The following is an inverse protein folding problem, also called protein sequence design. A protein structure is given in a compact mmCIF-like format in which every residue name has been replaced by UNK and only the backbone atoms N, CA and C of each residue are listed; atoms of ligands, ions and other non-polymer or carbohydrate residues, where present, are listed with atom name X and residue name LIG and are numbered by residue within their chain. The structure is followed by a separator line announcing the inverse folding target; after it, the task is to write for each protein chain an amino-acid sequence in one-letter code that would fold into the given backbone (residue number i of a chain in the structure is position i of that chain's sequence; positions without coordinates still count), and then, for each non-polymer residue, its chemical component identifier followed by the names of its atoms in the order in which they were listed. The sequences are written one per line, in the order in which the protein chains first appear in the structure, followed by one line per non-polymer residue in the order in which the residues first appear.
data_IF_115833478862
#
_entry.id   IF_115833478862
#
_cell.length_a   1.000
_cell.length_b   1.000
_cell.length_c   1.000
_cell.angle_alpha   90.00
_cell.angle_beta   90.00
_cell.angle_gamma   90.00
#
_symmetry.space_group_name_H-M   'P 1'
#
loop_
_entity.id
_entity.type
_entity.pdbx_description
1 polymer ?
#
# COMPACT_ATOMS: atom_id res chain seq x y z
N UNK A 1 -10.63 -0.23 32.32
CA UNK A 1 -9.75 -1.41 33.55
C UNK A 1 -8.17 -1.66 33.62
N UNK A 2 -7.44 -0.96 32.58
CA UNK A 2 -6.17 -1.37 32.11
C UNK A 2 -5.27 -0.19 32.46
N UNK A 3 -5.46 0.78 33.21
CA UNK A 3 -4.78 2.21 33.19
C UNK A 3 -4.11 1.98 34.93
N UNK A 4 -3.87 1.28 35.72
CA UNK A 4 -3.51 1.18 37.03
C UNK A 4 -1.99 0.11 36.98
N UNK A 5 -1.70 -0.64 35.90
CA UNK A 5 -0.37 -1.38 35.67
C UNK A 5 0.91 -0.68 35.92
N UNK A 6 0.13 0.59 35.21
CA UNK A 6 1.66 0.84 34.50
C UNK A 6 1.36 2.66 34.16
N UNK A 7 2.03 3.38 36.05
CA UNK A 7 1.74 4.72 35.78
C UNK A 7 2.65 5.56 34.59
N UNK A 8 2.52 5.66 33.23
CA UNK A 8 2.99 6.13 32.25
C UNK A 8 2.95 7.92 32.30
N UNK A 9 4.28 8.52 32.47
CA UNK A 9 3.79 10.02 32.83
C UNK A 9 2.97 10.30 31.39
N UNK A 10 2.08 11.56 31.67
CA UNK A 10 1.06 11.91 31.12
C UNK A 10 1.93 13.01 29.84
N UNK A 11 3.43 13.38 30.06
CA UNK A 11 3.94 13.43 28.38
C UNK A 11 3.90 12.54 27.65
N UNK A 12 4.28 11.12 28.49
CA UNK A 12 5.14 10.09 27.79
C UNK A 12 3.46 9.99 26.84
N UNK A 13 2.60 9.59 27.53
CA UNK A 13 1.57 9.03 26.91
C UNK A 13 0.70 10.01 25.67
N UNK A 14 1.54 11.68 26.16
CA UNK A 14 0.76 12.91 25.03
C UNK A 14 1.80 12.33 23.94
N UNK A 15 2.66 12.47 23.97
CA UNK A 15 4.06 11.96 22.87
C UNK A 15 4.06 11.03 22.01
N UNK A 16 3.30 9.65 22.81
CA UNK A 16 3.45 8.37 21.79
C UNK A 16 2.05 8.49 21.17
N UNK A 17 0.81 8.83 21.81
CA UNK A 17 -0.53 9.49 20.78
C UNK A 17 0.12 10.60 19.96
N UNK A 18 0.73 11.31 19.84
CA UNK A 18 0.81 12.31 18.43
C UNK A 18 1.89 11.65 17.73
N UNK A 19 2.66 11.19 18.34
CA UNK A 19 3.71 10.54 17.11
C UNK A 19 3.25 9.40 16.72
N UNK A 20 2.30 8.52 16.70
CA UNK A 20 1.40 7.37 16.23
C UNK A 20 0.26 8.51 15.31
N UNK A 21 -0.38 9.52 15.35
CA UNK A 21 -1.29 10.27 14.83
C UNK A 21 -0.81 10.83 13.42
N UNK A 22 0.49 11.26 13.76
CA UNK A 22 1.33 12.32 13.16
C UNK A 22 1.73 11.24 11.98
N UNK A 23 2.07 9.70 12.57
CA UNK A 23 3.41 9.09 11.46
C UNK A 23 1.94 8.27 10.25
N UNK A 24 0.98 7.86 11.14
CA UNK A 24 0.22 7.28 10.70
C UNK A 24 -0.54 7.12 9.31
N UNK A 25 -0.95 8.64 8.89
CA UNK A 25 -1.58 9.11 7.63
C UNK A 25 -0.29 9.21 6.81
N UNK A 26 1.20 9.65 7.15
CA UNK A 26 2.12 9.80 5.96
C UNK A 26 2.46 8.07 5.63
N UNK A 27 2.23 7.10 6.64
CA UNK A 27 3.03 5.78 6.71
C UNK A 27 1.63 5.28 5.69
N UNK A 28 0.21 5.48 5.87
CA UNK A 28 -0.27 4.92 4.51
C UNK A 28 -0.34 5.62 3.18
N UNK A 29 -0.60 6.93 3.14
CA UNK A 29 0.07 7.28 2.10
C UNK A 29 1.12 6.71 1.09
N UNK A 30 1.67 6.89 1.92
CA UNK A 30 3.29 5.84 1.15
C UNK A 30 3.01 4.35 1.17
N UNK A 31 2.35 3.60 2.18
CA UNK A 31 2.00 2.64 1.63
C UNK A 31 0.99 1.93 0.37
N UNK A 32 0.06 3.09 -0.15
CA UNK A 32 -0.62 2.92 -1.25
C UNK A 32 -0.07 3.58 -2.33
N UNK A 33 1.50 3.24 -2.38
CA UNK A 33 1.99 3.62 -3.60
C UNK A 33 2.77 2.12 -3.65
N UNK A 34 2.52 1.12 -3.26
CA UNK A 34 2.38 -0.29 -3.47
C UNK A 34 1.44 -0.50 -4.79
N UNK A 35 0.38 0.11 -4.30
CA UNK A 35 -0.75 -0.01 -5.70
C UNK A 35 -0.37 0.37 -6.62
N UNK A 36 0.24 1.39 -7.09
CA UNK A 36 0.12 1.96 -8.05
C UNK A 36 0.97 1.34 -8.95
N UNK A 37 -0.12 1.73 -10.03
CA UNK A 37 0.29 0.28 -11.58
C UNK A 37 1.82 1.48 -12.41
N UNK A 38 1.27 2.71 -12.09
CA UNK A 38 2.37 3.58 -13.28
C UNK A 38 3.34 4.53 -12.40
N UNK A 39 4.58 4.32 -12.89
CA UNK A 39 5.64 5.65 -12.57
C UNK A 39 5.24 6.72 -12.39
N UNK A 40 3.79 7.37 -13.34
CA UNK A 40 3.25 8.65 -12.94
C UNK A 40 2.71 8.43 -11.55
N UNK A 41 2.24 7.58 -11.65
CA UNK A 41 0.99 7.73 -10.39
C UNK A 41 1.64 7.35 -9.05
N UNK A 42 2.77 6.30 -9.29
CA UNK A 42 3.99 6.30 -8.18
C UNK A 42 4.33 7.95 -7.20
N UNK A 43 5.09 8.61 -8.79
CA UNK A 43 5.68 9.75 -8.71
C UNK A 43 4.71 11.16 -8.05
N UNK A 44 3.40 10.87 -8.26
CA UNK A 44 1.88 11.78 -7.75
C UNK A 44 1.96 11.52 -6.39
N UNK A 45 1.62 10.17 -6.17
CA UNK A 45 1.41 9.79 -4.77
C UNK A 45 2.81 10.07 -3.53
N UNK A 46 3.62 10.11 -4.03
CA UNK A 46 5.15 10.79 -3.53
C UNK A 46 5.06 11.48 -3.07
N UNK A 47 4.29 12.97 -4.02
CA UNK A 47 4.70 14.18 -3.94
C UNK A 47 3.62 14.27 -2.96
N UNK A 48 2.09 13.74 -3.06
CA UNK A 48 1.22 14.39 -2.21
C UNK A 48 1.32 14.10 -0.84
N UNK A 49 2.22 12.48 -0.62
CA UNK A 49 2.63 12.37 1.02
C UNK A 49 3.43 13.72 1.34
N UNK A 50 4.81 14.38 0.49
CA UNK A 50 5.40 15.04 0.95
C UNK A 50 4.41 16.53 1.06
N UNK A 51 3.18 16.15 0.51
CA UNK A 51 2.63 17.99 0.41
C UNK A 51 2.02 17.66 2.17
N UNK A 52 1.35 16.37 2.01
CA UNK A 52 0.67 16.42 3.35
C UNK A 52 1.75 16.55 4.60
N UNK A 53 2.93 16.02 4.52
CA UNK A 53 3.48 16.20 5.58
C UNK A 53 3.54 17.43 6.12
N UNK A 54 4.51 18.40 4.61
CA UNK A 54 4.67 19.32 5.18
C UNK A 54 3.51 20.50 5.73
N UNK A 55 2.43 19.98 5.24
CA UNK A 55 0.91 20.30 5.97
C UNK A 55 0.98 20.19 7.19
N UNK A 56 0.99 18.97 7.72
CA UNK A 56 0.89 18.35 9.11
C UNK A 56 2.40 19.65 9.87
N UNK A 57 3.22 19.43 9.31
CA UNK A 57 4.41 20.75 10.26
C UNK A 57 3.81 21.63 10.18
N UNK A 58 3.33 22.44 9.06
CA UNK A 58 2.60 23.48 9.46
C UNK A 58 1.58 24.16 10.27
N UNK A 59 0.43 23.03 10.06
CA UNK A 59 -0.44 23.27 11.02
C UNK A 59 0.08 23.56 13.04
N UNK A 60 1.13 21.91 13.05
CA UNK A 60 1.58 22.15 14.25
C UNK A 60 2.82 23.47 14.80
N UNK A 61 3.16 23.77 13.66
CA UNK A 61 4.00 25.24 14.11
C UNK A 61 2.98 26.37 14.53
N UNK A 62 1.71 26.69 13.57
CA UNK A 62 0.68 27.67 13.87
C UNK A 62 0.02 27.29 15.59
N UNK A 63 -0.32 26.20 15.24
CA UNK A 63 -1.53 25.66 16.78
C UNK A 63 -0.53 26.04 18.21
N UNK A 64 0.73 25.99 17.42
CA UNK A 64 1.90 25.46 18.83
C UNK A 64 1.35 24.88 20.14
N UNK A 65 0.27 24.36 19.91
CA UNK A 65 -0.46 23.84 21.47
C UNK A 65 -0.57 22.34 20.84
N UNK A 66 -0.32 21.40 21.76
CA UNK A 66 -0.40 19.88 21.48
C UNK A 66 -1.63 19.38 22.02
N UNK A 67 -2.66 19.73 21.37
CA UNK A 67 -4.40 19.77 22.06
C UNK A 67 -4.91 18.86 21.13
N UNK A 68 -6.54 18.31 21.49
CA UNK A 68 -7.27 17.26 20.85
C UNK A 68 -7.57 18.06 19.90
N UNK A 69 -7.94 19.88 19.84
CA UNK A 69 -8.34 20.16 18.87
C UNK A 69 -7.08 20.70 17.54
N UNK A 70 -5.95 20.17 17.70
CA UNK A 70 -4.84 20.23 16.53
C UNK A 70 -4.42 18.60 16.27
N UNK A 71 -4.55 17.89 16.81
CA UNK A 71 -4.99 16.27 16.27
C UNK A 71 -6.15 15.99 16.07
N UNK A 72 -7.12 16.96 15.71
CA UNK A 72 -8.27 16.90 14.89
C UNK A 72 -8.46 17.49 13.93
N UNK A 73 -7.81 18.55 13.71
CA UNK A 73 -7.27 19.40 12.54
C UNK A 73 -6.52 18.70 11.31
N UNK A 74 -5.80 18.12 12.03
CA UNK A 74 -4.30 17.45 11.55
C UNK A 74 -4.64 16.09 10.83
N UNK A 75 -5.36 14.96 11.74
CA UNK A 75 -6.20 13.67 11.27
C UNK A 75 -7.91 14.17 10.11
N UNK A 76 -7.81 14.92 10.65
CA UNK A 76 -9.27 14.91 10.09
C UNK A 76 -8.97 15.11 7.76
N UNK A 77 -8.82 16.35 7.47
CA UNK A 77 -7.91 15.74 6.19
C UNK A 77 -7.26 14.40 5.65
N UNK A 78 -6.13 13.70 6.49
CA UNK A 78 -5.37 12.99 6.48
C UNK A 78 -6.45 11.67 6.52
N UNK A 79 -7.51 11.43 6.89
CA UNK A 79 -8.60 10.62 7.01
C UNK A 79 -8.69 10.34 6.02
N UNK A 80 -9.22 11.46 5.40
CA UNK A 80 -10.33 11.77 4.08
C UNK A 80 -9.33 11.60 3.29
N UNK A 81 -8.40 11.32 2.90
CA UNK A 81 -7.26 11.41 1.86
C UNK A 81 -6.99 9.35 1.73
N UNK A 82 -7.24 9.03 3.05
CA UNK A 82 -6.40 7.38 2.96
C UNK A 82 -8.03 6.79 2.33
N UNK A 83 -8.96 7.07 2.82
CA UNK A 83 -10.25 6.74 2.65
C UNK A 83 -10.45 7.13 1.13
N UNK A 84 -10.61 8.41 0.46
CA UNK A 84 -10.63 8.56 -0.86
C UNK A 84 -9.76 7.75 -1.83
N UNK A 85 -8.22 7.29 -1.58
CA UNK A 85 -7.81 6.89 -2.03
C UNK A 85 -7.38 5.27 -2.28
N UNK A 86 -8.23 5.38 -0.87
CA UNK A 86 -8.24 3.39 -0.24
C UNK A 86 -9.70 3.08 -1.58
N UNK A 87 -10.61 3.75 -1.65
CA UNK A 87 -11.32 3.55 -2.22
C UNK A 87 -11.42 3.44 -3.75
N UNK A 88 -10.60 4.52 -4.42
CA UNK A 88 -9.83 4.26 -5.71
C UNK A 88 -9.00 3.03 -5.76
N UNK A 89 -8.53 2.67 -5.66
CA UNK A 89 -7.69 1.62 -5.56
C UNK A 89 -8.26 0.34 -4.82
N UNK A 90 -8.76 0.26 -3.79
CA UNK A 90 -10.02 -0.80 -3.90
C UNK A 90 -10.67 -1.08 -5.07
N UNK A 91 -11.73 -0.23 -6.06
CA UNK A 91 -12.41 -0.61 -7.18
C UNK A 91 -11.37 -1.30 -7.92
N UNK A 92 -10.59 -0.20 -8.37
CA UNK A 92 -9.38 -1.20 -9.34
C UNK A 92 -9.10 -2.59 -9.42
N UNK A 93 -8.39 -2.22 -7.97
CA UNK A 93 -8.07 -3.66 -7.69
C UNK A 93 -8.67 -5.17 -7.74
N UNK A 94 -9.88 -4.47 -6.85
CA UNK A 94 -10.98 -5.69 -7.08
C UNK A 94 -11.44 -6.37 -8.69
N UNK A 95 -11.61 -5.49 -9.38
CA UNK A 95 -12.02 -5.55 -10.37
C UNK A 95 -11.10 -6.70 -11.60
N UNK A 96 -9.88 -6.02 -11.02
CA UNK A 96 -8.81 -6.73 -11.67
C UNK A 96 -8.40 -8.05 -10.80
N UNK A 97 -8.97 -8.01 -9.85
CA UNK A 97 -8.30 -9.22 -9.35
C UNK A 97 -9.92 -10.51 -9.89
N UNK A 98 -11.44 -10.17 -10.09
CA UNK A 98 -11.99 -10.28 -10.23
C UNK A 98 -12.08 -11.05 -11.79
N UNK A 99 -11.54 -10.38 -13.07
CA UNK A 99 -11.54 -10.07 -14.26
C UNK A 99 -10.21 -11.19 -14.76
N UNK A 100 -9.50 -11.24 -14.16
CA UNK A 100 -7.95 -11.64 -14.43
C UNK A 100 -7.63 -13.08 -13.80
N UNK A 101 -8.69 -13.16 -12.38
CA UNK A 101 -8.27 -14.36 -10.72
C UNK A 101 -6.60 -14.06 -10.74
N UNK A 102 -5.85 -13.27 -10.56
CA UNK A 102 -4.71 -12.31 -10.47
C UNK A 102 -4.62 -12.02 -9.48
N UNK A 103 -3.70 -11.86 -9.00
CA UNK A 103 -3.05 -10.48 -7.64
C UNK A 103 -3.85 -10.38 -6.85
N UNK A 104 -4.59 -11.54 -6.51
CA UNK A 104 -5.44 -11.60 -4.99
C UNK A 104 -5.13 -10.68 -3.65
N UNK A 105 -4.21 -11.23 -3.47
CA UNK A 105 -2.89 -10.59 -2.67
C UNK A 105 -3.06 -9.22 -2.28
N UNK A 106 -3.02 -8.30 -3.60
CA UNK A 106 -3.31 -6.34 -3.01
C UNK A 106 -4.58 -6.17 -3.13
N UNK A 107 -5.79 -7.23 -3.45
CA UNK A 107 -7.09 -7.20 -3.23
C UNK A 107 -7.33 -7.16 -1.97
N UNK A 108 -6.62 -8.02 -1.71
CA UNK A 108 -6.68 -7.99 0.28
C UNK A 108 -6.26 -7.13 1.10
N UNK A 109 -5.27 -6.53 0.19
CA UNK A 109 -4.37 -5.51 1.42
C UNK A 109 -5.29 -5.00 1.16
N UNK A 110 -5.83 -4.17 0.05
CA UNK A 110 -6.53 -2.51 0.10
C UNK A 110 -7.94 -2.92 0.56
N UNK A 111 -8.67 -3.86 0.73
CA UNK A 111 -9.81 -4.33 1.31
C UNK A 111 -9.29 -4.25 2.70
N UNK A 112 -8.60 -4.95 3.51
CA UNK A 112 -8.50 -4.54 4.65
C UNK A 112 -8.24 -3.16 5.36
N UNK A 113 -7.81 -2.10 4.37
CA UNK A 113 -7.16 -0.89 4.55
C UNK A 113 -8.49 -0.66 4.92
N UNK A 114 -9.66 -0.15 3.80
CA UNK A 114 -10.95 0.33 3.57
C UNK A 114 -11.85 0.21 4.43
N UNK A 115 -11.43 -1.42 4.90
CA UNK A 115 -12.55 -1.27 6.08
C UNK A 115 -11.66 -0.81 7.45
N UNK A 116 -10.43 -0.98 7.71
CA UNK A 116 -9.79 -0.15 9.02
C UNK A 116 -9.97 1.24 8.68
N UNK A 117 -9.93 1.46 8.05
CA UNK A 117 -10.07 2.78 7.70
C UNK A 117 -11.53 3.93 7.83
N UNK A 118 -12.46 3.04 6.89
CA UNK A 118 -13.61 3.32 7.31
C UNK A 118 -14.28 3.27 8.75
N UNK A 119 -13.74 2.00 9.60
CA UNK A 119 -14.33 1.58 10.96
C UNK A 119 -13.48 3.56 11.71
N UNK A 120 -12.39 3.60 11.30
CA UNK A 120 -11.59 4.47 11.94
C UNK A 120 -12.33 6.47 11.70
N UNK A 121 -12.78 6.02 10.62
CA UNK A 121 -13.25 7.47 9.98
C UNK A 121 -15.20 7.60 11.00
N UNK A 122 -15.72 6.40 11.41
CA UNK A 122 -16.34 6.32 11.91
C UNK A 122 -16.42 6.77 13.32
N UNK A 123 -15.09 6.35 13.79
CA UNK A 123 -14.48 6.57 15.63
C UNK A 123 -15.00 8.14 15.14
N UNK A 124 -13.91 8.32 14.13
CA UNK A 124 -13.51 10.40 14.14
C UNK A 124 -15.03 10.97 14.16
N UNK A 125 -15.77 10.55 13.76
CA UNK A 125 -17.27 11.34 13.19
C UNK A 125 -18.22 10.90 14.72
N UNK A 126 -17.82 9.95 15.41
CA UNK A 126 -18.57 10.06 16.94
C UNK A 126 -17.74 10.87 17.93
N UNK A 127 -16.60 10.33 17.83
CA UNK A 127 -15.78 11.54 18.67
C UNK A 127 -15.08 12.73 19.11
N UNK A 128 -15.01 13.13 17.18
CA UNK A 128 -14.72 14.80 17.29
C UNK A 128 -15.90 15.22 16.68
N UNK A 129 -16.72 15.07 15.93
CA UNK A 129 -18.00 16.05 15.35
C UNK A 129 -19.35 16.05 16.38
N UNK A 130 -19.50 14.54 16.13
CA UNK A 130 -20.64 14.49 17.27
C UNK A 130 -20.45 14.68 19.19
N UNK A 131 -19.02 14.51 19.33
CA UNK A 131 -18.93 15.16 20.72
C UNK A 131 -18.85 14.04 21.32
N UNK A 132 -19.52 12.98 21.25
CA UNK A 132 -20.42 11.68 21.87
C UNK A 132 -18.85 11.03 23.08
N UNK A 133 -18.70 11.06 24.61
CA UNK A 133 -17.98 11.00 25.10
C UNK A 133 -17.67 9.83 25.80
N UNK A 134 -17.39 8.43 24.82
CA UNK A 134 -17.64 7.06 25.55
C UNK A 134 -16.46 6.77 25.18
N UNK A 135 -15.23 7.06 26.03
CA UNK A 135 -13.87 6.96 25.60
C UNK A 135 -13.49 5.05 26.17
N UNK A 136 -13.68 4.38 26.66
CA UNK A 136 -13.81 2.81 26.82
C UNK A 136 -13.98 1.92 25.48
N UNK A 137 -15.64 2.73 25.39
CA UNK A 137 -16.07 1.47 24.03
C UNK A 137 -15.30 2.37 22.69
N UNK A 138 -15.01 3.23 22.29
CA UNK A 138 -14.25 3.90 21.08
C UNK A 138 -12.81 2.84 21.49
N UNK A 139 -12.05 2.76 22.58
CA UNK A 139 -10.96 2.16 22.39
C UNK A 139 -10.97 1.01 22.41
N UNK A 140 -12.32 0.05 22.98
CA UNK A 140 -12.13 -0.91 22.26
C UNK A 140 -12.57 -1.40 21.12
N UNK A 141 -13.50 -1.01 20.30
CA UNK A 141 -13.69 -0.83 18.86
C UNK A 141 -12.55 -0.38 18.17
N UNK A 142 -11.65 0.49 18.59
CA UNK A 142 -10.51 1.01 17.49
C UNK A 142 -9.39 -0.74 17.91
N UNK A 143 -9.26 -0.67 19.02
CA UNK A 143 -8.40 -2.48 19.15
C UNK A 143 -8.43 -3.57 18.89
N UNK A 144 -10.54 -3.66 18.37
CA UNK A 144 -10.93 -4.41 17.60
C UNK A 144 -10.36 -4.60 16.32
N UNK A 145 -11.06 -3.93 16.11
CA UNK A 145 -10.86 -3.30 14.28
C UNK A 145 -9.09 -3.51 13.96
N UNK A 146 -8.29 -2.52 14.93
CA UNK A 146 -6.96 -3.28 14.81
C UNK A 146 -6.04 -4.10 14.74
N UNK A 147 -6.69 -5.48 15.51
CA UNK A 147 -6.45 -6.39 15.46
C UNK A 147 -6.90 -7.61 13.89
N UNK A 148 -8.10 -6.93 14.07
CA UNK A 148 -8.74 -7.55 12.53
C UNK A 148 -7.99 -7.48 11.11
N UNK A 149 -7.76 -6.12 11.63
CA UNK A 149 -6.87 -5.15 10.15
C UNK A 149 -5.29 -5.41 9.88
N UNK A 150 -4.40 -5.81 11.23
CA UNK A 150 -3.58 -6.42 11.16
C UNK A 150 -3.69 -8.45 11.29
N UNK A 151 -4.40 -8.45 11.20
CA UNK A 151 -4.27 -9.96 10.88
C UNK A 151 -4.72 -10.09 9.18
N UNK A 152 -5.71 -9.51 8.87
CA UNK A 152 -5.83 -9.74 7.33
C UNK A 152 -4.70 -8.92 6.53
N UNK A 153 -4.37 -8.04 7.11
CA UNK A 153 -3.27 -7.18 6.53
C UNK A 153 -1.76 -8.39 6.30
N UNK A 154 -1.81 -8.99 7.23
CA UNK A 154 -0.59 -10.32 7.65
C UNK A 154 -0.73 -10.97 6.45
N UNK A 155 -2.17 -11.75 6.29
CA UNK A 155 -2.27 -13.04 5.23
C UNK A 155 -2.12 -12.37 3.82
N UNK A 156 -2.47 -10.97 3.79
CA UNK A 156 -2.42 -10.42 2.07
C UNK A 156 -0.88 -10.04 2.11
N UNK A 157 -0.24 -9.94 2.74
CA UNK A 157 1.10 -9.49 2.60
C UNK A 157 1.93 -11.39 2.37
N UNK A 158 1.56 -12.17 2.74
CA UNK A 158 1.98 -13.41 2.56
C UNK A 158 1.47 -13.99 1.65
N UNK A 159 0.10 -14.02 0.93
CA UNK A 159 -0.19 -13.99 -0.41
C UNK A 159 0.59 -13.44 -1.45
N UNK A 160 1.08 -12.22 -1.34
CA UNK A 160 1.64 -11.16 -2.04
C UNK A 160 2.85 -11.52 -2.64
N UNK A 161 3.89 -11.61 -1.48
CA UNK A 161 5.06 -12.32 -1.28
C UNK A 161 5.20 -13.97 -2.21
N UNK A 162 4.11 -14.55 -1.61
CA UNK A 162 4.36 -16.23 -2.75
C UNK A 162 4.06 -15.84 -4.07
N UNK A 163 3.29 -14.90 -4.38
CA UNK A 163 3.33 -14.45 -6.00
C UNK A 163 4.49 -13.90 -6.63
N UNK A 164 5.08 -12.90 -5.37
CA UNK A 164 6.23 -12.07 -6.29
C UNK A 164 7.38 -13.26 -6.33
N UNK A 165 7.77 -14.14 -5.73
CA UNK A 165 8.45 -15.47 -5.88
C UNK A 165 7.91 -16.12 -6.97
N UNK A 166 6.98 -16.72 -7.43
CA UNK A 166 6.51 -17.16 -8.37
C UNK A 166 6.55 -16.23 -10.02
N UNK A 167 6.61 -15.27 -9.61
CA UNK A 167 7.29 -14.14 -11.04
C UNK A 167 8.45 -14.33 -11.09
N UNK A 168 9.05 -14.54 -10.12
CA UNK A 168 10.79 -14.27 -10.23
C UNK A 168 11.38 -15.58 -10.66
N UNK A 169 10.84 -16.64 -10.31
CA UNK A 169 10.97 -18.23 -11.02
C UNK A 169 10.66 -18.26 -12.75
N UNK A 170 9.65 -17.70 -12.81
CA UNK A 170 9.43 -17.62 -14.19
C UNK A 170 9.62 -16.57 -14.86
N UNK A 171 10.51 -15.52 -14.70
CA UNK A 171 11.08 -14.69 -15.18
C UNK A 171 12.79 -15.46 -15.64
N UNK A 172 12.76 -15.86 -14.57
CA UNK A 172 14.40 -16.48 -14.66
C UNK A 172 14.19 -17.93 -15.50
N UNK A 173 13.22 -18.41 -15.50
CA UNK A 173 12.94 -19.51 -16.48
C UNK A 173 12.71 -19.00 -17.98
N UNK A 174 12.52 -18.04 -18.03
CA UNK A 174 12.09 -17.58 -19.60
C UNK A 174 13.21 -16.95 -20.40
N UNK A 175 14.14 -16.19 -19.40
CA UNK A 175 15.81 -15.96 -19.64
C UNK A 175 16.39 -17.25 -19.61
N UNK A 176 16.59 -18.26 -18.78
CA UNK A 176 17.49 -19.60 -19.38
C UNK A 176 17.15 -20.16 -20.73
N UNK A 177 15.75 -20.29 -20.75
CA UNK A 177 14.93 -20.84 -21.81
C UNK A 177 15.59 -19.69 -23.33
N UNK A 178 15.59 -18.40 -22.85
CA UNK A 178 15.73 -18.02 -24.35
C UNK A 178 17.16 -17.31 -24.29
N UNK A 179 18.05 -18.11 -23.15
CA UNK A 179 19.47 -18.07 -23.55
C UNK A 179 20.14 -19.46 -24.56
N UNK A 180 19.20 -20.58 -24.06
CA UNK A 180 19.60 -21.81 -24.35
C UNK A 180 19.20 -22.10 -26.00
N UNK A 181 17.80 -21.62 -26.32
CA UNK A 181 17.59 -20.97 -27.61
C UNK A 181 17.95 -19.83 -28.78
N UNK A 182 18.11 -19.63 -28.44
CA UNK A 182 19.68 -18.45 -28.61
C UNK A 182 20.75 -18.70 -29.07
N UNK A 183 21.54 -20.04 -28.66
CA UNK A 183 22.78 -20.56 -28.99
C UNK A 183 22.32 -21.78 -29.58
N UNK A 184 21.10 -22.44 -29.85
CA UNK A 184 20.52 -23.39 -31.11
C UNK A 184 20.28 -22.70 -32.15
N UNK A 185 20.06 -21.56 -32.29
CA UNK A 185 19.83 -20.76 -33.13
C UNK A 185 21.11 -20.23 -33.92
N UNK A 186 22.22 -20.25 -33.08
CA UNK A 186 23.65 -19.90 -33.47
C UNK A 186 24.51 -20.86 -34.17
N UNK A 187 23.89 -21.99 -33.29
CA UNK A 187 24.79 -23.88 -33.81
C UNK A 187 24.18 -24.19 -35.48
N UNK A 188 22.87 -23.86 -35.23
CA UNK A 188 22.24 -24.24 -36.84
C UNK A 188 22.89 -23.02 -37.77
N UNK A 189 23.06 -21.83 -37.24
CA UNK A 189 24.34 -20.99 -38.88
C UNK A 189 25.13 -21.53 -38.57
N UNK A 190 26.12 -22.25 -37.76
CA UNK A 190 27.45 -22.37 -38.01
C UNK A 190 27.48 -24.01 -38.31
N UNK A 191 26.50 -24.48 -38.46
CA UNK A 191 26.14 -25.53 -39.02
C UNK A 191 25.55 -25.60 -41.33
N UNK A 192 25.16 -24.65 -40.97
CA UNK A 192 24.68 -24.55 -42.27
C UNK A 192 26.08 -24.14 -42.96
N UNK A 193 25.87 -25.16 -44.48
CA UNK A 193 27.20 -24.91 -45.48
C UNK A 193 27.42 -23.83 -46.35
N UNK A 194 28.27 -23.16 -46.41
CA UNK A 194 28.59 -21.80 -47.13
C UNK A 194 27.96 -22.61 -48.78
N UNK A 195 26.72 -21.70 -48.73
CA UNK A 195 26.32 -21.87 -50.27
C UNK A 195 27.30 -21.79 -51.55
N UNK A 196 26.84 -22.58 -51.85
CA UNK A 196 28.07 -22.85 -53.36
C UNK A 196 26.98 -23.44 -54.88
N UNK A 197 25.96 -22.63 -54.49
CA UNK A 197 24.38 -22.74 -55.39
C UNK A 197 23.82 -21.58 -55.48
N UNK A 198 24.46 -20.34 -55.82
CA UNK A 198 23.40 -18.57 -56.26
C UNK A 198 23.93 -18.92 -58.05
N UNK A 199 24.10 -20.30 -59.13
CA UNK A 199 24.15 -19.31 -59.86
C UNK A 199 23.46 -20.62 -60.64
N UNK A 200 22.74 -21.71 -60.37
CA UNK A 200 21.45 -22.53 -61.32
C UNK A 200 19.89 -22.18 -61.69
N UNK A 201 19.90 -20.81 -61.24
CA UNK A 201 18.19 -20.02 -61.47
C UNK A 201 18.23 -18.89 -62.56
N UNK A 202 19.17 -19.06 -63.51
CA UNK A 202 19.49 -17.69 -64.46
C UNK A 202 18.66 -17.95 -65.77
N UNK A 203 18.38 -19.19 -66.29
CA UNK A 203 18.18 -19.82 -67.39
C UNK A 203 16.84 -21.04 -67.06
N UNK A 204 15.83 -20.57 -67.24
CA UNK A 204 14.47 -20.98 -67.45
C UNK A 204 12.88 -20.20 -67.42
#
# INVERSE_FOLDING_TARGET
MTLDVINVPIEVETFIGLANNLVDVPLMMTFFILFATSARQKNWMKRLTLVYIVFEIVVLLIMQKLDRDTIAVTYGPGLAMVIFFGLTFFIHRIKIANTYHKAYGKAILISALVFAYGCFSFIYVIHFLLQIKAPEETFLIYNLVSILYNATLSIGIIIENKRIRKLEEVFTTRRELSEVFSEDRNGIKKAAPKKETAEYWRYN
#
